data_IF_699723935533
#
_entry.id   IF_699723935533
#
_cell.length_a   1.000
_cell.length_b   1.000
_cell.length_c   1.000
_cell.angle_alpha   90.00
_cell.angle_beta   90.00
_cell.angle_gamma   90.00
#
_symmetry.space_group_name_H-M   'P 1'
#
loop_
_entity.id
_entity.type
_entity.pdbx_description
1 polymer ?
#
# COMPACT_ATOMS: atom_id res chain seq x y z
N UNK A 1 -13.80 11.71 15.46
CA UNK A 1 -13.33 12.01 15.28
C UNK A 1 -14.88 12.81 13.94
N UNK A 2 -14.55 14.20 14.25
CA UNK A 2 -15.30 15.26 13.46
C UNK A 2 -15.64 14.54 12.20
N UNK A 3 -16.75 14.99 11.77
CA UNK A 3 -17.44 14.65 10.14
C UNK A 3 -16.33 15.33 9.36
N UNK A 4 -16.03 16.14 9.39
CA UNK A 4 -14.83 16.64 8.56
C UNK A 4 -13.45 16.15 8.43
N UNK A 5 -13.22 15.29 9.32
CA UNK A 5 -11.59 14.98 9.03
C UNK A 5 -12.49 13.27 8.50
N UNK A 6 -13.82 12.84 9.04
CA UNK A 6 -14.15 11.82 8.04
C UNK A 6 -13.81 11.69 6.63
N UNK A 7 -14.96 13.23 6.62
CA UNK A 7 -15.09 13.28 4.84
C UNK A 7 -13.45 13.37 3.86
N UNK A 8 -12.68 14.28 4.28
CA UNK A 8 -11.24 14.22 4.06
C UNK A 8 -10.71 13.03 3.59
N UNK A 9 -11.25 12.04 4.86
CA UNK A 9 -9.81 11.19 4.77
C UNK A 9 -10.82 9.74 3.33
N UNK A 10 -11.64 10.35 3.28
CA UNK A 10 -12.18 9.54 2.11
C UNK A 10 -12.08 10.31 0.34
N UNK A 11 -12.05 11.63 0.80
CA UNK A 11 -12.24 12.63 -0.22
C UNK A 11 -11.11 12.58 -1.13
N UNK A 12 -9.86 12.67 -0.40
CA UNK A 12 -8.46 12.74 -1.21
C UNK A 12 -8.70 11.44 -1.58
N UNK A 13 -8.46 10.26 -1.34
CA UNK A 13 -8.46 8.99 -2.05
C UNK A 13 -9.40 8.92 -3.12
N UNK A 14 -10.51 9.34 -2.89
CA UNK A 14 -11.25 9.01 -3.76
C UNK A 14 -11.12 10.18 -5.06
N UNK A 15 -10.60 11.51 -4.90
CA UNK A 15 -10.04 12.52 -5.71
C UNK A 15 -8.56 12.00 -6.72
N UNK A 16 -7.91 11.26 -6.35
CA UNK A 16 -6.39 10.65 -6.60
C UNK A 16 -6.73 9.58 -7.12
N UNK A 17 -7.97 8.72 -6.86
CA UNK A 17 -8.15 7.51 -7.99
C UNK A 17 -9.24 8.22 -8.87
N UNK A 18 -9.93 9.27 -8.74
CA UNK A 18 -10.33 9.78 -10.10
C UNK A 18 -9.51 10.27 -11.05
N UNK A 19 -8.59 11.31 -10.32
CA UNK A 19 -7.77 12.00 -11.55
C UNK A 19 -6.57 10.90 -11.85
N UNK A 20 -6.51 9.91 -11.51
CA UNK A 20 -5.83 8.44 -12.11
C UNK A 20 -6.45 7.93 -13.18
N UNK A 21 -7.40 7.92 -12.92
CA UNK A 21 -8.24 6.99 -14.05
C UNK A 21 -8.49 8.23 -15.02
N UNK A 22 -8.94 9.61 -14.98
CA UNK A 22 -8.89 10.45 -15.79
C UNK A 22 -7.72 11.16 -16.48
N UNK A 23 -6.64 11.19 -15.77
CA UNK A 23 -5.55 11.73 -16.65
C UNK A 23 -4.51 10.77 -17.33
N UNK A 24 -4.98 9.52 -17.26
CA UNK A 24 -4.03 8.46 -18.24
C UNK A 24 -4.76 8.77 -19.38
N UNK A 25 -5.92 8.39 -19.23
CA UNK A 25 -6.28 8.32 -20.88
C UNK A 25 -6.44 9.73 -21.65
N UNK A 26 -7.26 10.64 -21.10
CA UNK A 26 -7.25 11.82 -21.70
C UNK A 26 -6.16 12.70 -21.65
N UNK A 27 -5.49 13.14 -20.64
CA UNK A 27 -3.85 13.60 -21.16
C UNK A 27 -2.65 12.83 -21.65
N UNK A 28 -2.34 11.26 -21.05
CA UNK A 28 -1.93 10.44 -22.17
C UNK A 28 -1.55 9.73 -23.20
N UNK A 29 -3.55 9.84 -23.54
CA UNK A 29 -3.84 9.31 -24.73
C UNK A 29 -3.82 7.69 -24.57
N UNK A 30 -3.57 7.05 -23.16
CA UNK A 30 -3.63 5.87 -22.99
C UNK A 30 -4.58 4.98 -23.03
N UNK A 31 -4.90 3.64 -23.49
CA UNK A 31 -5.70 2.56 -22.95
C UNK A 31 -6.17 3.13 -21.53
N UNK A 32 -7.51 2.59 -20.68
CA UNK A 32 -7.94 2.43 -19.32
C UNK A 32 -7.04 1.67 -18.75
N UNK A 33 -6.35 0.38 -19.57
CA UNK A 33 -5.66 -0.94 -18.81
C UNK A 33 -4.92 -0.44 -18.39
N UNK A 34 -3.85 0.06 -18.60
CA UNK A 34 -2.58 1.23 -17.52
C UNK A 34 -3.31 1.60 -16.19
N UNK A 35 -4.03 2.42 -16.28
CA UNK A 35 -4.59 2.86 -14.63
C UNK A 35 -4.96 1.76 -13.78
N UNK A 36 -5.82 0.91 -14.88
CA UNK A 36 -6.33 -0.20 -13.69
C UNK A 36 -5.49 -1.12 -13.70
N UNK A 37 -4.32 -1.15 -14.32
CA UNK A 37 -3.10 -2.27 -13.89
C UNK A 37 -2.71 -2.11 -12.47
N UNK A 38 -2.23 -0.82 -12.46
CA UNK A 38 -1.63 0.34 -11.68
C UNK A 38 -2.40 0.46 -10.11
N UNK A 39 -3.95 0.38 -10.16
CA UNK A 39 -4.77 0.58 -8.80
C UNK A 39 -5.12 -1.00 -8.64
N UNK A 40 -4.86 -2.18 -9.27
CA UNK A 40 -5.40 -3.05 -8.69
C UNK A 40 -4.48 -4.05 -8.15
N UNK A 41 -3.28 -3.47 -8.40
CA UNK A 41 -2.12 -4.75 -7.96
C UNK A 41 -1.86 -4.15 -5.90
N UNK A 42 -1.84 -2.91 -5.61
CA UNK A 42 -2.15 -2.50 -4.18
C UNK A 42 -3.36 -2.82 -3.32
N UNK A 43 -4.29 -2.42 -4.37
CA UNK A 43 -5.74 -3.13 -4.07
C UNK A 43 -5.83 -4.58 -3.76
N UNK A 44 -5.30 -5.59 -4.65
CA UNK A 44 -5.24 -6.99 -4.02
C UNK A 44 -3.82 -7.60 -3.54
N UNK A 45 -3.38 -6.71 -3.15
CA UNK A 45 -2.06 -6.80 -2.39
C UNK A 45 -2.75 -6.35 -0.82
N UNK A 46 -3.45 -5.41 -0.72
CA UNK A 46 -3.72 -5.22 0.70
C UNK A 46 -4.79 -6.04 1.36
N UNK A 47 -5.45 -6.94 -0.03
CA UNK A 47 -6.67 -7.68 0.42
C UNK A 47 -6.16 -8.85 0.72
N UNK A 48 -4.48 -9.73 -0.01
CA UNK A 48 -3.76 -10.54 0.25
C UNK A 48 -3.25 -10.81 1.58
N UNK A 49 -2.59 -9.59 1.51
CA UNK A 49 -1.19 -9.78 2.45
C UNK A 49 -1.69 -8.72 3.91
N UNK A 50 -2.30 -7.71 3.45
CA UNK A 50 -2.39 -6.49 4.90
C UNK A 50 -4.31 -7.50 5.90
N UNK A 51 -4.80 -8.08 4.78
CA UNK A 51 -5.62 -8.93 5.04
C UNK A 51 -5.37 -9.98 5.89
N UNK A 52 -4.14 -10.37 5.62
CA UNK A 52 -3.27 -11.85 6.23
C UNK A 52 -2.98 -11.59 7.38
N UNK A 53 -2.26 -10.19 7.21
CA UNK A 53 -1.37 -9.33 8.77
C UNK A 53 -2.25 -9.36 9.70
N UNK A 54 -3.42 -8.94 9.83
CA UNK A 54 -4.47 -8.71 10.51
C UNK A 54 -5.12 -9.77 11.12
N UNK A 55 -5.75 -10.87 10.45
CA UNK A 55 -6.38 -12.40 10.62
C UNK A 55 -5.33 -13.02 11.04
N UNK A 56 -3.87 -13.27 10.82
CA UNK A 56 -3.30 -14.51 11.26
C UNK A 56 -2.07 -14.28 12.27
N UNK A 57 -1.83 -12.65 12.03
CA UNK A 57 -0.42 -12.24 12.75
C UNK A 57 -0.59 -10.98 13.84
N UNK A 58 -1.70 -10.56 13.48
CA UNK A 58 -2.33 -9.73 14.30
C UNK A 58 -1.60 -8.62 14.51
N UNK A 59 -0.92 -8.09 13.49
CA UNK A 59 0.51 -7.13 13.73
C UNK A 59 -0.53 -5.65 13.09
N UNK A 60 -1.48 -5.77 12.72
CA UNK A 60 -2.72 -4.20 12.75
C UNK A 60 -3.97 -4.69 13.25
N UNK A 61 -5.00 -3.86 13.62
CA UNK A 61 -5.89 -4.07 13.86
C UNK A 61 -7.06 -2.61 13.17
N UNK A 62 -7.78 -2.73 12.43
CA UNK A 62 -8.47 -1.86 11.22
C UNK A 62 -9.95 -1.27 12.24
N UNK A 63 -10.93 -0.30 12.60
CA UNK A 63 -11.82 0.09 12.68
C UNK A 63 -12.66 -0.19 11.59
N UNK A 64 -12.27 0.24 9.93
CA UNK A 64 -12.64 0.43 8.87
C UNK A 64 -12.99 -0.51 8.30
N UNK A 65 -13.83 -1.27 7.36
CA UNK A 65 -14.25 -2.86 6.67
C UNK A 65 -12.32 -2.79 5.86
N UNK A 66 -11.98 -4.43 5.93
CA UNK A 66 -10.81 -4.14 4.83
C UNK A 66 -10.94 -3.92 3.48
N UNK A 67 -11.82 -3.13 2.62
CA UNK A 67 -12.05 -3.41 1.41
C UNK A 67 -11.46 -1.89 1.41
N UNK A 68 -12.12 -0.92 2.19
CA UNK A 68 -11.74 0.47 2.65
C UNK A 68 -10.35 1.08 2.68
N UNK A 69 -9.53 -0.04 3.82
CA UNK A 69 -8.10 -0.19 3.48
C UNK A 69 -7.84 -0.52 2.47
N UNK A 70 -8.00 -1.17 1.61
CA UNK A 70 -7.49 -1.76 0.48
C UNK A 70 -7.29 -0.53 -0.53
N UNK A 71 -8.49 0.16 -0.29
CA UNK A 71 -9.13 1.29 -1.38
C UNK A 71 -7.98 2.60 -1.29
N UNK A 72 -7.98 2.62 0.23
CA UNK A 72 -6.88 3.56 0.71
C UNK A 72 -5.26 3.66 0.49
N UNK A 73 -4.91 2.58 0.58
CA UNK A 73 -4.00 2.11 0.02
C UNK A 73 -3.75 2.37 -1.61
N UNK A 74 -4.55 1.56 -2.48
CA UNK A 74 -4.72 1.54 -3.93
C UNK A 74 -4.01 3.17 -4.26
N UNK A 75 -5.32 4.08 -3.52
CA UNK A 75 -5.56 5.54 -3.89
C UNK A 75 -3.71 6.34 -3.93
N UNK A 76 -3.41 5.99 -2.27
CA UNK A 76 -2.21 6.49 -2.03
C UNK A 76 -0.62 5.98 -3.15
N UNK A 77 -0.97 4.71 -3.28
CA UNK A 77 0.00 4.34 -4.25
C UNK A 77 -0.28 4.58 -5.69
N UNK A 78 -0.98 4.42 -6.44
CA UNK A 78 -1.30 5.76 -7.37
C UNK A 78 -0.62 7.26 -7.51
N UNK A 79 -0.55 7.72 -6.57
CA UNK A 79 0.48 8.94 -6.79
C UNK A 79 1.72 9.14 -6.71
N UNK A 80 2.26 7.81 -6.93
CA UNK A 80 3.40 8.07 -7.28
C UNK A 80 3.83 7.52 -8.58
N UNK A 81 2.82 7.23 -9.68
CA UNK A 81 2.91 6.99 -11.29
C UNK A 81 1.98 8.43 -11.20
N UNK A 82 1.19 8.93 -10.90
CA UNK A 82 0.49 10.53 -11.19
C UNK A 82 1.92 11.20 -10.93
N UNK A 83 2.74 11.48 -10.10
CA UNK A 83 3.70 12.32 -9.70
C UNK A 83 5.08 11.96 -10.62
N UNK A 84 5.30 10.68 -10.61
CA UNK A 84 6.22 10.65 -11.59
C UNK A 84 5.93 10.07 -13.31
N UNK A 85 5.17 10.76 -13.77
CA UNK A 85 3.96 10.33 -14.87
C UNK A 85 5.70 10.94 -16.30
N UNK A 86 5.91 11.94 -16.15
CA UNK A 86 7.06 12.04 -17.26
C UNK A 86 8.38 10.93 -17.06
N UNK A 87 8.57 10.25 -16.20
CA UNK A 87 9.68 9.35 -15.91
C UNK A 87 8.73 7.95 -16.81
N UNK A 88 7.76 8.11 -16.36
CA UNK A 88 6.94 6.60 -16.82
C UNK A 88 6.59 6.51 -17.81
N UNK A 89 6.51 8.03 -18.77
CA UNK A 89 5.85 8.11 -20.32
C UNK A 89 7.32 8.05 -21.28
N UNK A 90 8.70 8.27 -20.52
CA UNK A 90 9.76 8.12 -21.30
C UNK A 90 10.10 6.34 -21.54
N UNK A 91 10.60 6.49 -22.88
CA UNK A 91 10.64 5.52 -23.38
C UNK A 91 11.43 3.89 -22.57
N UNK A 92 10.82 3.00 -22.47
CA UNK A 92 11.34 1.87 -21.82
C UNK A 92 13.11 1.65 -21.41
N UNK A 93 14.16 1.64 -20.14
CA UNK A 93 14.80 1.25 -20.45
C UNK A 93 15.48 0.91 -19.15
N UNK A 94 16.33 0.37 -18.54
CA UNK A 94 17.00 -0.27 -17.45
C UNK A 94 17.10 0.60 -16.42
N UNK A 95 17.91 1.87 -16.91
CA UNK A 95 18.11 3.05 -15.60
C UNK A 95 16.31 3.32 -15.43
N UNK A 96 15.58 3.70 -16.29
CA UNK A 96 14.00 4.27 -15.93
C UNK A 96 13.13 3.22 -15.15
N UNK A 97 13.67 2.57 -15.42
CA UNK A 97 12.90 0.82 -14.25
C UNK A 97 13.97 1.37 -12.42
N UNK A 98 15.13 1.31 -12.83
CA UNK A 98 15.62 1.98 -11.31
C UNK A 98 15.38 2.95 -10.74
N UNK A 99 15.32 3.70 -11.96
CA UNK A 99 14.93 5.37 -11.22
C UNK A 99 13.38 5.44 -10.63
N UNK A 100 12.43 4.12 -11.38
CA UNK A 100 10.87 4.34 -11.20
C UNK A 100 10.65 3.68 -9.94
N UNK A 101 11.84 2.34 -9.25
CA UNK A 101 11.77 1.73 -8.33
C UNK A 101 12.45 2.92 -6.57
N UNK A 102 13.23 3.65 -7.22
CA UNK A 102 13.46 4.49 -5.87
C UNK A 102 12.75 5.49 -5.85
N UNK A 103 12.36 6.17 -6.62
CA UNK A 103 11.52 7.15 -6.26
C UNK A 103 10.01 7.08 -6.42
N UNK A 104 9.29 5.51 -6.70
CA UNK A 104 8.38 5.30 -5.95
C UNK A 104 8.52 4.75 -4.73
N UNK A 105 10.02 3.79 -4.41
CA UNK A 105 9.68 3.54 -3.32
C UNK A 105 10.14 4.61 -2.13
N UNK A 106 10.92 6.20 -2.58
CA UNK A 106 10.49 7.49 -1.29
C UNK A 106 9.32 7.90 -1.13
N UNK A 107 8.70 7.94 -2.65
CA UNK A 107 7.22 8.56 -2.38
C UNK A 107 6.13 7.67 -1.40
N UNK A 108 6.39 6.39 -1.34
CA UNK A 108 5.22 5.56 -0.63
C UNK A 108 5.98 5.30 0.24
N UNK A 109 7.05 5.36 0.89
CA UNK A 109 7.41 5.51 2.69
C UNK A 109 7.20 6.63 3.16
N UNK A 110 7.04 7.86 2.46
CA UNK A 110 6.88 9.15 3.17
C UNK A 110 4.92 8.99 3.15
N UNK A 111 4.49 8.85 1.89
CA UNK A 111 2.84 8.93 2.12
C UNK A 111 2.38 7.49 2.76
N UNK A 112 2.85 6.69 2.59
CA UNK A 112 2.26 5.29 3.81
C UNK A 112 2.78 5.82 5.14
N UNK A 113 3.80 6.48 5.72
CA UNK A 113 4.32 6.53 6.99
C UNK A 113 3.26 7.69 7.37
N UNK A 114 3.07 8.89 6.18
CA UNK A 114 1.60 9.82 7.25
C UNK A 114 0.58 9.43 7.12
N UNK A 115 0.02 8.07 6.23
CA UNK A 115 -1.08 8.01 5.74
C UNK A 115 -1.17 6.57 7.60
N UNK A 116 -0.46 5.94 8.00
CA UNK A 116 -0.42 5.47 9.29
C UNK A 116 -0.63 6.43 10.84
N UNK A 117 0.61 7.11 10.07
CA UNK A 117 0.33 8.15 11.11
C UNK A 117 -0.95 8.94 11.74
N UNK A 118 -1.96 9.49 10.39
CA UNK A 118 -3.26 9.83 10.66
C UNK A 118 -3.80 8.96 11.01
N UNK A 119 -4.13 7.69 10.49
CA UNK A 119 -4.94 6.64 10.72
C UNK A 119 -4.97 6.04 12.42
N UNK A 120 -3.64 6.11 12.93
CA UNK A 120 -3.51 5.70 14.23
C UNK A 120 -4.01 7.14 15.13
N UNK A 121 -3.83 8.07 14.71
CA UNK A 121 -4.70 9.54 15.59
C UNK A 121 -5.82 9.65 15.63
N UNK A 122 -6.36 9.39 14.06
CA UNK A 122 -8.07 8.84 14.34
C UNK A 122 -8.21 7.97 15.10
N UNK A 123 -7.36 6.97 15.74
CA UNK A 123 -8.24 5.59 16.01
C UNK A 123 -8.64 4.31 15.29
N UNK A 124 -8.69 4.63 14.31
CA UNK A 124 -9.04 3.85 12.75
C UNK A 124 -7.65 2.96 12.45
N UNK A 125 -6.38 2.81 13.15
CA UNK A 125 -5.11 2.31 12.88
C UNK A 125 -4.84 1.69 14.25
N UNK A 126 -4.32 0.47 15.21
CA UNK A 126 -4.03 0.07 15.80
C UNK A 126 -2.77 -1.00 15.05
N UNK A 127 -1.83 -0.66 15.99
CA UNK A 127 -0.55 -1.17 15.50
C UNK A 127 -0.22 -2.21 16.79
N UNK A 128 -0.01 -3.63 16.57
CA UNK A 128 0.52 -4.16 17.55
C UNK A 128 1.77 -4.84 17.23
N UNK A 129 2.46 -3.99 17.44
CA UNK A 129 4.39 -4.25 17.15
C UNK A 129 4.72 -4.05 19.04
N UNK A 130 6.26 -4.69 19.37
CA UNK A 130 6.91 -4.23 20.31
C UNK A 130 7.44 -3.63 20.46
N UNK A 131 7.28 -2.09 19.58
CA UNK A 131 7.59 -0.62 19.86
C UNK A 131 6.06 -0.18 20.18
N UNK A 132 5.02 -0.53 19.99
CA UNK A 132 3.78 0.07 20.29
C UNK A 132 3.74 -0.47 21.50
N UNK A 133 4.11 -1.62 22.10
CA UNK A 133 4.03 -2.18 23.38
C UNK A 133 5.03 -1.80 24.67
N UNK A 134 6.17 -0.81 23.97
CA UNK A 134 6.59 0.48 24.80
C UNK A 134 6.36 1.66 25.84
N UNK A 135 4.97 1.78 24.58
CA UNK A 135 4.58 2.77 25.02
C UNK A 135 5.01 4.03 24.94
N UNK A 136 5.88 4.11 23.09
CA UNK A 136 6.29 5.23 23.07
C UNK A 136 4.96 6.01 21.75
N UNK A 137 5.26 7.04 21.15
CA UNK A 137 3.91 8.06 21.34
C UNK A 137 3.61 7.94 19.40
N UNK A 138 2.45 7.66 18.98
CA UNK A 138 1.98 7.49 17.45
C UNK A 138 3.34 7.34 17.04
N UNK A 139 3.99 8.40 16.51
CA UNK A 139 4.72 8.64 15.26
C UNK A 139 6.62 7.82 15.45
N UNK A 140 6.33 7.89 16.77
CA UNK A 140 7.75 6.66 16.94
C UNK A 140 7.64 5.27 16.42
N UNK A 141 6.17 4.79 16.75
CA UNK A 141 5.65 3.53 17.00
C UNK A 141 5.55 3.28 15.09
N UNK A 142 4.76 4.36 14.47
CA UNK A 142 4.71 4.41 12.88
C UNK A 142 5.86 3.92 12.16
N UNK A 143 7.09 5.30 12.31
CA UNK A 143 8.20 5.17 11.92
C UNK A 143 8.70 4.01 11.97
N UNK A 144 8.78 2.90 13.18
CA UNK A 144 9.87 2.10 13.09
C UNK A 144 9.52 0.84 12.29
N UNK A 145 8.13 1.12 11.86
CA UNK A 145 7.63 -0.12 10.38
C UNK A 145 7.36 0.49 9.16
N UNK A 146 6.55 1.12 9.69
CA UNK A 146 5.98 2.13 8.19
C UNK A 146 6.56 2.35 7.16
N UNK A 147 7.93 3.09 7.46
CA UNK A 147 8.74 3.61 6.41
C UNK A 147 9.49 2.35 5.71
N UNK A 148 10.10 1.34 6.60
CA UNK A 148 10.67 0.59 5.77
C UNK A 148 9.69 -0.81 4.82
N UNK A 149 8.11 -0.93 5.50
CA UNK A 149 7.42 -1.36 5.02
C UNK A 149 6.77 -1.12 3.68
N UNK A 150 6.32 0.44 3.66
CA UNK A 150 5.55 0.99 2.24
C UNK A 150 6.88 1.51 1.38
N UNK A 151 8.37 1.29 1.86
CA UNK A 151 9.44 1.78 0.82
C UNK A 151 9.84 0.69 0.40
N UNK A 152 9.90 -0.23 0.86
CA UNK A 152 9.85 -1.81 0.37
C UNK A 152 8.76 -2.32 -0.93
N UNK A 153 7.20 -1.45 -0.17
CA UNK A 153 6.30 -1.79 -1.51
C UNK A 153 6.61 -0.93 -2.40
N UNK A 154 6.78 0.05 -2.47
CA UNK A 154 6.87 0.97 -3.43
C UNK A 154 8.13 0.81 -4.24
N UNK A 155 9.01 0.15 -3.82
CA UNK A 155 10.82 -0.44 -4.22
C UNK A 155 10.32 -1.22 -5.54
N UNK A 156 9.22 -2.26 -5.19
CA UNK A 156 8.43 -3.23 -6.19
C UNK A 156 7.59 -2.51 -7.05
N UNK A 157 6.81 -1.34 -6.94
CA UNK A 157 5.67 -1.01 -7.38
C UNK A 157 5.95 -0.12 -8.56
N UNK A 158 7.43 0.78 -8.23
CA UNK A 158 8.03 1.64 -9.22
C UNK A 158 8.06 0.47 -10.62
N UNK A 159 8.94 -0.22 -10.73
CA UNK A 159 9.21 -1.17 -11.56
C UNK A 159 8.58 -1.91 -12.44
N UNK A 160 7.11 -2.79 -11.71
CA UNK A 160 5.94 -3.06 -12.03
C UNK A 160 5.10 -2.23 -12.77
N UNK A 161 5.40 -0.60 -12.69
CA UNK A 161 4.40 0.48 -13.07
C UNK A 161 5.28 0.37 -14.09
N UNK A 162 6.64 0.99 -14.19
CA UNK A 162 7.32 0.76 -15.83
C UNK A 162 7.14 -0.58 -16.62
N UNK A 163 7.39 -1.42 -15.93
CA UNK A 163 7.11 -2.67 -17.18
C UNK A 163 5.78 -2.97 -17.74
N UNK A 164 4.54 -2.46 -16.51
CA UNK A 164 3.10 -2.01 -17.26
C UNK A 164 3.16 -1.14 -18.24
N UNK A 165 3.37 -0.12 -18.10
CA UNK A 165 3.67 1.16 -19.04
C UNK A 165 4.19 0.79 -20.48
N UNK A 166 5.08 0.00 -20.58
CA UNK A 166 5.98 -0.87 -21.70
C UNK A 166 5.19 -1.59 -22.33
N UNK A 167 4.42 -2.76 -21.32
CA UNK A 167 3.48 -3.73 -22.39
C UNK A 167 2.06 -2.76 -22.63
N UNK A 168 1.27 -2.01 -21.95
CA UNK A 168 0.26 -2.03 -21.97
C UNK A 168 -0.07 -0.47 -22.54
N UNK A 169 1.05 -0.03 -22.81
CA UNK A 169 0.99 1.94 -23.47
C UNK A 169 2.30 1.85 -24.77
N UNK A 170 3.01 1.51 -24.29
CA UNK A 170 4.40 1.19 -25.77
C UNK A 170 4.13 0.37 -26.67
N UNK A 171 3.77 -0.97 -26.12
CA UNK A 171 3.35 -1.92 -27.00
C UNK A 171 1.99 -2.12 -27.63
N UNK A 172 1.40 -1.66 -26.50
CA UNK A 172 -0.30 -1.22 -26.92
C UNK A 172 -1.15 -2.71 -26.53
N UNK A 173 -0.43 -3.61 -26.12
CA UNK A 173 -0.66 -4.94 -25.52
C UNK A 173 -1.61 -4.97 -24.45
N UNK A 174 -2.97 -4.66 -24.57
CA UNK A 174 -3.99 -4.89 -23.47
C UNK A 174 -4.47 -5.91 -22.88
N UNK A 175 -4.17 -7.11 -23.74
CA UNK A 175 -4.72 -8.25 -23.64
C UNK A 175 -4.01 -9.18 -22.53
N UNK A 176 -2.94 -8.68 -22.51
CA UNK A 176 -1.85 -9.16 -21.31
C UNK A 176 -1.92 -8.69 -19.95
N UNK A 177 -3.28 -7.66 -19.72
CA UNK A 177 -3.43 -7.22 -18.35
C UNK A 177 -3.02 -7.91 -17.47
N UNK A 178 -3.94 -9.05 -17.43
CA UNK A 178 -4.56 -10.14 -16.36
C UNK A 178 -2.85 -10.89 -15.71
N UNK A 179 -2.53 -11.50 -17.11
CA UNK A 179 -1.22 -11.88 -16.98
C UNK A 179 0.03 -11.08 -16.39
N UNK A 180 0.24 -9.94 -16.59
CA UNK A 180 0.78 -8.67 -16.05
C UNK A 180 0.54 -8.63 -14.50
N UNK A 181 -0.87 -8.27 -13.83
CA UNK A 181 -1.28 -8.42 -12.70
C UNK A 181 -0.60 -9.84 -12.15
N UNK A 182 -0.81 -10.95 -12.12
CA UNK A 182 -0.80 -12.25 -11.72
C UNK A 182 0.84 -12.37 -11.45
N UNK A 183 1.52 -12.01 -12.61
CA UNK A 183 3.19 -12.51 -12.25
C UNK A 183 3.58 -11.15 -11.77
N UNK A 184 2.85 -10.02 -11.15
CA UNK A 184 2.90 -9.04 -10.17
C UNK A 184 2.89 -9.27 -8.67
N UNK A 185 1.57 -9.78 -8.79
CA UNK A 185 1.12 -10.20 -7.45
C UNK A 185 1.53 -10.84 -6.62
N UNK A 186 2.12 -12.27 -7.34
CA UNK A 186 2.71 -13.49 -6.52
C UNK A 186 4.10 -13.55 -5.66
N UNK A 187 4.73 -12.45 -6.60
CA UNK A 187 6.18 -12.71 -6.21
C UNK A 187 6.14 -11.72 -4.79
N UNK A 188 5.44 -10.08 -5.23
CA UNK A 188 5.33 -9.67 -3.99
C UNK A 188 4.43 -9.79 -2.71
N UNK A 189 3.79 -10.80 -3.12
CA UNK A 189 3.05 -11.38 -2.00
C UNK A 189 3.97 -12.37 -1.18
N UNK A 190 4.28 -13.37 -2.23
CA UNK A 190 5.22 -14.20 -0.99
C UNK A 190 6.24 -13.66 -0.28
N UNK A 191 7.01 -12.57 -0.96
CA UNK A 191 8.10 -11.63 -0.33
C UNK A 191 7.83 -11.21 0.82
N UNK A 192 6.09 -10.46 1.54
CA UNK A 192 5.84 -10.09 2.01
C UNK A 192 5.29 -11.04 3.18
N UNK A 193 5.16 -12.27 2.74
CA UNK A 193 4.57 -13.16 3.69
C UNK A 193 5.80 -13.63 3.97
N UNK A 194 6.87 -13.83 3.70
CA UNK A 194 8.08 -13.98 4.70
C UNK A 194 8.50 -13.08 5.32
N UNK A 195 8.28 -11.93 5.12
CA UNK A 195 8.70 -10.85 5.73
C UNK A 195 7.84 -10.56 7.42
N UNK A 196 6.42 -10.92 6.65
CA UNK A 196 5.74 -10.67 7.89
C UNK A 196 5.32 -12.04 9.12
N UNK A 197 5.89 -13.15 8.43
CA UNK A 197 6.65 -14.08 8.96
C UNK A 197 7.56 -13.98 10.18
N UNK A 198 8.98 -13.37 9.53
CA UNK A 198 9.55 -12.94 10.74
C UNK A 198 9.14 -12.03 11.74
N UNK A 199 8.39 -10.92 11.30
CA UNK A 199 8.33 -9.99 12.36
C UNK A 199 7.12 -10.62 13.34
N UNK A 200 6.47 -11.34 13.11
CA UNK A 200 5.61 -12.21 14.10
C UNK A 200 5.93 -13.06 14.85
N UNK A 201 6.41 -12.24 16.06
CA UNK A 201 6.48 -13.09 17.87
C UNK A 201 5.58 -13.44 18.14
N UNK A 202 5.85 -14.99 18.47
CA UNK A 202 4.94 -16.13 18.88
C UNK A 202 4.19 -15.66 20.06
N UNK A 203 5.51 -14.57 20.96
CA UNK A 203 4.49 -13.56 22.43
C UNK A 203 3.59 -13.34 22.06
N UNK A 204 3.45 -12.44 21.64
CA UNK A 204 3.05 -11.41 21.24
C UNK A 204 1.07 -12.21 21.20
N UNK A 205 1.16 -12.90 20.41
CA UNK A 205 -0.08 -13.54 19.68
C UNK A 205 -0.73 -14.14 21.00
N UNK A 206 -0.11 -14.68 21.91
CA UNK A 206 -0.31 -15.62 23.32
C UNK A 206 -0.95 -14.13 24.45
N UNK A 207 -0.38 -12.97 24.41
CA UNK A 207 -0.79 -11.87 25.20
C UNK A 207 -2.41 -11.30 24.76
N UNK A 208 -2.49 -11.44 23.58
CA UNK A 208 -4.06 -11.33 22.83
C UNK A 208 -4.81 -12.17 22.95
N UNK A 209 -4.43 -13.55 23.69
CA UNK A 209 -5.96 -14.91 23.94
C UNK A 209 -5.76 -15.04 25.48
N UNK A 210 -5.71 -13.78 25.96
CA UNK A 210 -6.13 -14.05 27.77
C UNK A 210 -6.75 -12.92 27.50
N UNK A 211 -7.99 -13.27 27.73
CA UNK A 211 -8.96 -12.53 28.31
C UNK A 211 -8.67 -12.25 29.92
N UNK A 212 -9.30 -11.08 30.46
CA UNK A 212 -9.04 -10.61 32.12
C UNK A 212 -9.61 -11.33 32.61
N UNK A 213 -9.49 -12.54 32.81
CA UNK A 213 -10.03 -13.77 33.80
C UNK A 213 -8.77 -13.87 34.96
N UNK A 214 -8.47 -12.65 35.68
CA UNK A 214 -7.63 -12.74 36.85
C UNK A 214 -8.31 -11.12 37.71
N UNK A 215 -9.42 -10.82 38.09
CA UNK A 215 -10.00 -10.25 39.33
C UNK A 215 -11.52 -10.43 39.43
N UNK A 216 -11.54 -11.58 40.62
CA UNK A 216 -11.41 -11.12 42.00
C UNK A 216 -11.63 -12.26 42.67
N UNK A 217 -11.06 -12.24 43.95
CA UNK A 217 -10.69 -12.90 45.03
C UNK A 217 -11.97 -12.53 45.54
#
# INVERSE_FOLDING_TARGET
MNPVQQRLLWLVPSLLMTIHFLYWPLVRGTSIAFPVFVAVIPFLFGLLMVGTAVRIWHLWSWTIPMPHVCFLWASYTTLGPLVLNDTISMPFSAMGVVKMSLLTGFISAVTGTVIDTISMDERLLTVHSRVAATGVGTVKTVIAYSFLFFGAFGLFIGPITKVGHYYLVELGDTSRIWLLILLTIVPICVLFLAYFALMSNPRGALAAKQPDSAGSP
#
